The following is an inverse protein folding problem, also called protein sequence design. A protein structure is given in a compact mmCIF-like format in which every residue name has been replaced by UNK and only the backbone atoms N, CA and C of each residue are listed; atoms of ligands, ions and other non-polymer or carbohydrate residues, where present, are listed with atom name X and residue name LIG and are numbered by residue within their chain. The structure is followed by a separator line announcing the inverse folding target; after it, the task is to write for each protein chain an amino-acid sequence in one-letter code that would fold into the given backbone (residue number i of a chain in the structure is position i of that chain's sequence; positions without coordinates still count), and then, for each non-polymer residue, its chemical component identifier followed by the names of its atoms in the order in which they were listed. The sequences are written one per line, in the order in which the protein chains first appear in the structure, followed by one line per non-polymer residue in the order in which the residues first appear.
data_IF_059022591413
#
_entry.id   IF_059022591413
#
_cell.length_a   1.000
_cell.length_b   1.000
_cell.length_c   1.000
_cell.angle_alpha   90.00
_cell.angle_beta   90.00
_cell.angle_gamma   90.00
#
_symmetry.space_group_name_H-M   'P 1'
#
loop_
_entity.id
_entity.type
_entity.pdbx_description
1 polymer ?
#
# COMPACT_ATOMS: atom_id res chain seq x y z
N UNK A 1 1.12 -5.48 2.21
CA UNK A 1 1.44 -5.66 0.75
C UNK A 1 2.75 -5.92 0.84
N UNK A 2 3.82 -7.00 0.51
CA UNK A 2 5.17 -7.39 0.94
C UNK A 2 5.55 -7.97 -0.66
N UNK A 3 6.35 -8.13 -1.41
CA UNK A 3 7.49 -8.87 -1.99
C UNK A 3 7.49 -10.48 -1.79
N UNK A 4 7.90 -10.72 -0.20
CA UNK A 4 7.71 -12.08 -0.52
C UNK A 4 6.98 -12.84 1.51
N UNK A 5 6.10 -13.76 1.25
CA UNK A 5 5.67 -13.78 2.46
C UNK A 5 6.88 -13.74 3.65
N UNK A 6 6.30 -13.57 5.09
CA UNK A 6 7.09 -13.31 6.43
C UNK A 6 7.82 -14.23 6.64
N UNK A 7 6.89 -16.20 6.74
CA UNK A 7 7.74 -17.15 6.35
C UNK A 7 8.64 -17.35 5.74
N UNK A 8 8.47 -17.07 4.39
CA UNK A 8 9.50 -17.46 3.12
C UNK A 8 10.87 -16.15 3.71
N UNK A 9 10.71 -15.09 3.94
CA UNK A 9 11.75 -13.87 4.22
C UNK A 9 12.46 -14.72 5.73
N UNK A 10 11.92 -15.50 6.55
CA UNK A 10 12.49 -16.23 7.90
C UNK A 10 13.31 -17.54 7.88
N UNK A 11 12.52 -18.05 6.27
CA UNK A 11 13.43 -19.43 6.12
C UNK A 11 14.76 -18.79 5.10
N UNK A 12 14.89 -17.68 4.60
CA UNK A 12 15.88 -17.43 3.99
C UNK A 12 16.85 -16.89 4.53
N UNK A 13 16.43 -16.08 5.55
CA UNK A 13 17.28 -15.19 6.47
C UNK A 13 17.92 -15.65 7.55
N UNK A 14 17.28 -16.13 8.03
CA UNK A 14 17.14 -17.20 9.72
C UNK A 14 17.13 -18.06 9.73
N UNK A 15 16.97 -19.09 8.79
CA UNK A 15 17.22 -20.52 8.17
C UNK A 15 16.46 -21.40 9.41
N UNK A 16 15.34 -20.43 10.24
CA UNK A 16 14.60 -21.74 11.45
C UNK A 16 13.32 -20.94 11.70
N UNK A 17 12.30 -21.73 11.93
CA UNK A 17 11.36 -21.29 12.12
C UNK A 17 10.88 -20.01 13.31
N UNK A 18 10.17 -19.25 13.40
CA UNK A 18 9.14 -18.69 14.80
C UNK A 18 10.20 -17.40 14.49
N UNK A 19 11.00 -16.78 13.04
CA UNK A 19 11.31 -15.72 13.38
C UNK A 19 10.47 -14.91 12.53
N UNK A 20 9.17 -15.04 11.68
CA UNK A 20 8.36 -14.71 11.29
C UNK A 20 7.51 -13.59 11.79
N UNK A 21 7.63 -13.02 13.20
CA UNK A 21 7.25 -12.06 13.73
C UNK A 21 8.18 -10.97 13.34
N UNK A 22 9.14 -11.14 13.53
CA UNK A 22 10.82 -10.50 13.45
C UNK A 22 10.77 -9.81 11.28
N UNK A 23 10.52 -10.88 10.96
CA UNK A 23 9.96 -10.82 9.46
C UNK A 23 9.17 -10.01 9.02
N UNK A 24 8.05 -9.91 9.70
CA UNK A 24 7.51 -9.17 9.25
C UNK A 24 7.17 -7.98 9.39
N UNK A 25 7.73 -7.71 10.47
CA UNK A 25 8.21 -6.26 11.16
C UNK A 25 8.99 -5.83 10.46
N UNK A 26 10.10 -6.14 9.71
CA UNK A 26 11.09 -6.24 9.48
C UNK A 26 10.72 -5.21 8.18
N UNK A 27 10.13 -6.40 6.94
CA UNK A 27 9.65 -6.25 6.01
C UNK A 27 8.30 -4.71 5.75
N UNK A 28 7.70 -4.06 7.20
CA UNK A 28 7.17 -3.06 7.00
C UNK A 28 5.79 -3.23 5.97
N UNK A 29 5.32 -4.31 6.45
CA UNK A 29 4.47 -4.84 4.98
C UNK A 29 2.90 -3.96 5.51
N UNK A 30 2.42 -3.20 6.52
CA UNK A 30 1.86 -2.73 6.71
C UNK A 30 1.14 -1.42 6.01
N UNK A 31 -0.50 -1.28 5.74
CA UNK A 31 -0.45 0.18 5.46
C UNK A 31 0.19 1.44 5.61
N UNK A 32 -0.13 1.78 7.16
CA UNK A 32 0.90 2.96 7.76
C UNK A 32 2.06 2.77 7.29
N UNK A 33 3.17 1.73 7.00
CA UNK A 33 4.23 1.72 6.29
C UNK A 33 4.18 2.00 4.83
N UNK A 34 3.82 1.78 4.27
CA UNK A 34 3.31 1.76 2.49
C UNK A 34 3.20 3.35 2.55
N UNK A 35 2.05 3.85 3.43
CA UNK A 35 2.22 5.25 3.09
C UNK A 35 3.15 6.23 3.42
N UNK A 36 3.78 6.06 3.99
CA UNK A 36 5.32 6.46 4.96
C UNK A 36 6.39 6.41 3.77
N UNK A 37 6.52 5.16 3.32
CA UNK A 37 7.10 4.58 1.56
C UNK A 37 6.74 5.08 0.79
N UNK A 38 5.78 6.08 0.51
CA UNK A 38 4.75 6.39 -0.39
C UNK A 38 4.76 5.99 -1.66
N UNK A 39 4.63 4.41 -1.15
CA UNK A 39 3.87 3.28 -2.26
C UNK A 39 2.46 3.26 -2.23
N UNK A 40 1.74 3.43 -1.64
CA UNK A 40 0.35 4.02 -1.69
C UNK A 40 0.21 5.69 -1.23
N UNK A 41 -1.12 5.97 -2.19
CA UNK A 41 -1.72 7.10 -1.96
C UNK A 41 -2.69 7.25 -0.92
N UNK A 42 -3.58 6.15 -0.56
CA UNK A 42 -4.46 6.27 0.80
C UNK A 42 -4.87 5.45 1.36
N UNK A 43 -5.51 5.37 2.81
CA UNK A 43 -5.93 4.19 3.50
C UNK A 43 -7.33 4.65 4.20
N UNK A 44 -7.66 3.37 3.83
CA UNK A 44 -9.09 3.30 3.74
C UNK A 44 -9.49 2.28 4.99
N UNK A 45 -10.20 3.47 5.84
CA UNK A 45 -10.26 2.71 7.48
C UNK A 45 -11.12 1.57 7.54
N UNK A 46 -11.14 0.55 8.65
CA UNK A 46 -11.82 -0.13 8.48
C UNK A 46 -12.60 0.19 9.90
N UNK A 47 -13.38 -0.35 9.67
CA UNK A 47 -14.39 -0.23 11.02
C UNK A 47 -13.84 -1.45 12.25
N UNK A 48 -14.55 -0.82 13.49
CA UNK A 48 -14.27 -1.23 14.85
C UNK A 48 -14.29 -2.40 14.66
N UNK A 49 -12.87 -4.09 15.32
CA UNK A 49 -13.41 -5.09 14.99
C UNK A 49 -13.17 -5.75 13.36
N UNK A 50 -12.51 -4.75 12.56
CA UNK A 50 -11.80 -5.16 11.15
C UNK A 50 -13.68 -5.57 9.96
N UNK A 51 -12.97 -5.15 8.74
CA UNK A 51 -13.81 -5.01 7.56
C UNK A 51 -14.89 -6.44 7.36
N UNK A 52 -14.73 -7.54 8.10
CA UNK A 52 -15.82 -8.32 7.86
C UNK A 52 -16.70 -8.50 8.68
N UNK A 53 -16.78 -7.56 10.01
CA UNK A 53 -17.68 -7.27 10.35
C UNK A 53 -18.97 -5.90 10.07
N UNK A 54 -18.56 -5.14 9.22
CA UNK A 54 -19.63 -4.38 8.67
C UNK A 54 -19.04 -4.33 6.87
N UNK A 55 -19.54 -5.29 6.39
CA UNK A 55 -19.15 -5.21 4.74
C UNK A 55 -19.62 -4.71 3.99
N UNK A 56 -21.04 -4.14 4.10
CA UNK A 56 -21.29 -2.98 3.52
C UNK A 56 -20.97 -1.53 3.89
N UNK A 57 -20.45 -1.12 4.69
CA UNK A 57 -19.92 0.30 5.15
C UNK A 57 -18.57 0.26 5.01
N UNK A 58 -17.66 -0.75 4.29
CA UNK A 58 -16.30 -0.72 3.85
C UNK A 58 -16.73 -0.81 2.93
N UNK A 59 -17.63 -1.51 1.95
CA UNK A 59 -17.91 -1.11 0.82
C UNK A 59 -17.90 0.10 -0.16
N UNK A 60 -19.05 1.06 0.44
CA UNK A 60 -19.18 2.07 0.38
C UNK A 60 -17.93 3.53 0.96
N UNK A 61 -17.38 3.32 1.71
CA UNK A 61 -16.02 3.83 1.39
C UNK A 61 -15.01 3.52 0.64
N UNK A 62 -14.75 2.51 0.35
CA UNK A 62 -13.95 2.12 -0.95
C UNK A 62 -14.17 2.76 -1.88
N UNK A 63 -15.81 2.59 -2.08
CA UNK A 63 -16.60 3.37 -3.67
C UNK A 63 -16.49 4.65 -3.45
N UNK A 64 -16.69 5.65 -2.35
CA UNK A 64 -16.31 7.00 -1.91
C UNK A 64 -14.77 7.20 -2.65
N UNK A 65 -13.75 6.23 -2.07
CA UNK A 65 -12.10 6.80 -2.50
C UNK A 65 -12.28 6.16 -3.86
N UNK A 66 -12.50 5.20 -4.69
CA UNK A 66 -12.55 5.35 -5.74
C UNK A 66 -12.97 5.98 -6.92
N UNK A 67 -14.51 6.56 -7.03
CA UNK A 67 -14.80 7.91 -7.38
C UNK A 67 -13.92 9.20 -7.55
N UNK A 68 -13.87 9.59 -6.33
CA UNK A 68 -12.96 10.52 -5.77
C UNK A 68 -11.44 10.67 -6.71
N UNK A 69 -10.62 9.52 -6.56
CA UNK A 69 -9.38 9.16 -6.97
C UNK A 69 -9.70 9.18 -8.53
N UNK A 70 -10.73 8.69 -9.14
CA UNK A 70 -11.20 9.08 -10.57
C UNK A 70 -11.43 10.09 -10.82
N UNK A 71 -12.33 10.99 -10.25
CA UNK A 71 -12.38 12.32 -11.00
C UNK A 71 -11.52 13.20 -10.46
N UNK A 72 -10.49 13.06 -9.59
CA UNK A 72 -8.79 14.01 -9.66
C UNK A 72 -7.73 13.54 -10.86
N UNK A 73 -8.04 12.09 -11.36
CA UNK A 73 -7.56 11.82 -12.42
C UNK A 73 -7.81 12.18 -13.61
N UNK A 74 -9.55 12.48 -14.17
CA UNK A 74 -10.29 12.73 -15.08
C UNK A 74 -9.82 13.90 -15.20
N UNK A 75 -10.20 15.07 -14.13
CA UNK A 75 -9.68 16.45 -14.19
C UNK A 75 -7.75 16.61 -14.30
N UNK A 76 -7.46 15.76 -14.04
CA UNK A 76 -5.86 16.11 -13.89
C UNK A 76 -5.38 16.38 -15.69
N UNK A 77 -6.20 15.17 -16.37
CA UNK A 77 -5.43 15.50 -17.70
C UNK A 77 -5.37 16.62 -18.74
N UNK A 78 -5.93 17.69 -18.59
CA UNK A 78 -6.26 19.18 -19.22
C UNK A 78 -4.66 19.39 -19.70
N UNK A 79 -3.91 19.22 -18.68
CA UNK A 79 -1.96 19.65 -18.48
C UNK A 79 -1.47 18.87 -18.66
N UNK A 80 -1.35 17.63 -18.07
CA UNK A 80 -0.13 16.42 -18.26
C UNK A 80 -1.17 15.30 -18.30
N UNK A 81 -0.32 14.61 -19.33
CA UNK A 81 -0.68 12.95 -19.90
C UNK A 81 -0.31 12.15 -18.48
N UNK A 82 -1.61 11.20 -18.42
CA UNK A 82 -1.42 10.47 -17.45
C UNK A 82 -0.40 9.45 -17.63
N UNK A 83 0.07 9.16 -18.54
CA UNK A 83 1.59 8.27 -18.61
C UNK A 83 2.96 9.00 -17.96
N UNK A 84 3.03 10.09 -18.21
CA UNK A 84 3.98 10.76 -17.66
C UNK A 84 3.98 10.91 -16.21
N UNK A 85 2.67 11.27 -15.68
CA UNK A 85 1.91 10.87 -14.59
C UNK A 85 2.86 9.57 -13.45
N UNK A 86 2.30 8.52 -14.54
CA UNK A 86 2.67 6.86 -13.70
C UNK A 86 4.01 7.26 -13.89
N UNK A 87 4.30 7.36 -14.99
CA UNK A 87 6.07 7.45 -14.76
C UNK A 87 6.69 8.15 -13.85
N UNK A 88 6.41 9.57 -13.78
CA UNK A 88 7.14 9.71 -12.46
C UNK A 88 6.94 9.14 -10.88
N UNK A 89 5.44 8.58 -10.69
CA UNK A 89 5.37 7.84 -9.58
C UNK A 89 6.01 7.06 -9.48
N UNK A 90 6.19 5.88 -10.04
CA UNK A 90 6.96 5.12 -10.37
C UNK A 90 9.11 4.93 -10.23
N UNK A 91 9.11 6.15 -10.62
CA UNK A 91 10.79 6.47 -10.67
C UNK A 91 10.96 7.06 -9.42
N UNK A 92 9.80 7.64 -8.38
CA UNK A 92 9.95 7.90 -7.32
C UNK A 92 9.84 7.04 -6.03
N UNK A 93 9.61 5.95 -6.18
CA UNK A 93 9.65 4.94 -5.67
C UNK A 93 10.99 4.24 -5.16
N UNK A 94 11.17 4.45 -3.95
CA UNK A 94 12.78 4.59 -3.35
C UNK A 94 13.90 5.50 -3.73
N UNK A 95 13.54 6.20 -4.19
CA UNK A 95 14.64 7.19 -4.57
C UNK A 95 15.05 7.85 -3.37
N UNK A 96 14.41 7.96 -1.92
CA UNK A 96 14.53 8.77 -1.27
C UNK A 96 15.12 7.79 0.00
N UNK A 97 15.15 6.44 -0.49
CA UNK A 97 16.03 5.23 0.75
C UNK A 97 17.52 5.39 0.03
N UNK A 98 18.00 5.93 0.82
CA UNK A 98 19.68 6.28 1.01
C UNK A 98 19.65 5.01 2.40
N UNK A 99 20.33 3.99 1.27
CA UNK A 99 20.83 2.63 1.57
C UNK A 99 22.79 3.14 2.44
#
# INVERSE_FOLDING_TARGET
YSVISPEGCASILWKKEGFDEIAANSLKLTANDLIKLQVIDEIIKEPLGGAHRKPESIMESVKGSLIKNLENLQNSNKKISLLSLRRKKYLQYGSELRV
#
